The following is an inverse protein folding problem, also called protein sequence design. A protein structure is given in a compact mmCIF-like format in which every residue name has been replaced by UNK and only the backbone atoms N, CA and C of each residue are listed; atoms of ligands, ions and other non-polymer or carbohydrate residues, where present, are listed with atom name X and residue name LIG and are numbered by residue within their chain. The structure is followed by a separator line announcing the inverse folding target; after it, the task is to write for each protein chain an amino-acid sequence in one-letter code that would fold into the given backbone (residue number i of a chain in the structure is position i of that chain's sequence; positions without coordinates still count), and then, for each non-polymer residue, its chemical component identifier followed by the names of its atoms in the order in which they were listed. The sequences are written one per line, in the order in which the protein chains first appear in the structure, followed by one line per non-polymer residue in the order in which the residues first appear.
data_IF_875078299569
#
_entry.id   IF_875078299569
#
_cell.length_a   1.000
_cell.length_b   1.000
_cell.length_c   1.000
_cell.angle_alpha   90.00
_cell.angle_beta   90.00
_cell.angle_gamma   90.00
#
_symmetry.space_group_name_H-M   'P 1'
#
loop_
_entity.id
_entity.type
_entity.pdbx_description
1 polymer ?
#
# COMPACT_ATOMS: atom_id res chain seq x y z
N UNK A 1 -4.62 8.87 -8.71
CA UNK A 1 -5.36 8.61 -7.58
C UNK A 1 -6.10 7.26 -7.40
N UNK A 2 -5.05 6.53 -7.37
CA UNK A 2 -5.89 4.82 -6.96
C UNK A 2 -5.74 4.95 -5.14
N UNK A 3 -6.49 3.94 -4.22
CA UNK A 3 -6.74 3.72 -3.21
C UNK A 3 -6.89 1.83 -3.19
N UNK A 4 -5.42 1.31 -2.65
CA UNK A 4 -5.12 -0.14 -2.61
C UNK A 4 -5.23 -0.78 -1.14
N UNK A 5 -5.84 -2.00 -1.23
CA UNK A 5 -6.19 -2.63 0.12
C UNK A 5 -4.82 -3.64 -0.51
N UNK A 6 -3.79 -3.89 0.58
CA UNK A 6 -2.75 -5.07 0.48
C UNK A 6 -3.16 -5.23 2.31
N UNK A 7 -3.92 -7.12 1.56
CA UNK A 7 -4.12 -7.94 3.06
C UNK A 7 -3.58 -9.04 2.83
N UNK A 8 -3.81 -10.43 4.21
CA UNK A 8 -3.19 -11.64 3.99
C UNK A 8 -4.91 -12.25 3.88
N UNK A 9 -4.95 -12.84 3.02
CA UNK A 9 -6.38 -13.73 2.98
C UNK A 9 -6.25 -15.16 3.63
N UNK A 10 -7.13 -15.93 4.28
CA UNK A 10 -7.46 -16.66 4.66
C UNK A 10 -6.45 -18.02 4.62
N UNK A 11 -5.45 -17.96 3.11
CA UNK A 11 -4.57 -18.65 2.94
C UNK A 11 -3.04 -18.40 3.30
N UNK A 12 -2.92 -17.17 4.34
CA UNK A 12 -1.83 -16.81 4.58
C UNK A 12 -1.32 -15.86 3.28
N UNK A 13 -1.65 -16.10 2.13
CA UNK A 13 -0.81 -15.25 1.12
C UNK A 13 -1.78 -13.23 0.76
N UNK A 14 -0.47 -12.88 0.58
CA UNK A 14 -0.80 -11.30 0.44
C UNK A 14 -1.77 -11.45 -0.83
N UNK A 15 -2.83 -10.31 -0.83
CA UNK A 15 -3.58 -9.94 -1.92
C UNK A 15 -3.28 -8.38 -2.62
N UNK A 16 -3.55 -8.06 -3.40
CA UNK A 16 -4.09 -6.83 -3.62
C UNK A 16 -5.26 -6.30 -4.36
N UNK A 17 -6.23 -5.36 -3.72
CA UNK A 17 -7.70 -5.04 -4.51
C UNK A 17 -7.53 -2.99 -4.78
N UNK A 18 -8.17 -2.99 -5.74
CA UNK A 18 -8.65 -1.67 -5.87
C UNK A 18 -9.36 -1.03 -4.78
N UNK A 19 -9.62 -0.05 -4.13
CA UNK A 19 -10.80 0.70 -3.92
C UNK A 19 -11.28 1.68 -3.98
N UNK A 20 -12.71 1.91 -4.14
CA UNK A 20 -13.29 3.12 -4.32
C UNK A 20 -13.90 3.72 -3.15
N UNK A 21 -14.33 4.88 -3.25
CA UNK A 21 -15.14 5.52 -2.08
C UNK A 21 -15.99 5.57 -1.81
N UNK A 22 -16.69 4.75 -2.71
CA UNK A 22 -18.28 4.53 -2.33
C UNK A 22 -18.72 3.59 -1.55
N UNK A 23 -17.98 2.10 -1.43
CA UNK A 23 -17.89 1.24 -1.20
C UNK A 23 -17.33 0.95 -0.23
N UNK A 24 -16.15 2.15 0.37
CA UNK A 24 -15.79 2.61 1.83
C UNK A 24 -15.37 3.67 2.32
N UNK A 25 -16.65 3.56 2.80
CA UNK A 25 -17.09 5.34 3.34
C UNK A 25 -15.92 5.32 4.51
N UNK A 26 -15.73 4.72 5.19
CA UNK A 26 -14.64 4.77 6.89
C UNK A 26 -13.21 5.37 5.65
N UNK A 27 -13.12 5.48 4.39
CA UNK A 27 -11.81 6.35 4.02
C UNK A 27 -12.00 7.67 3.94
N UNK A 28 -13.04 8.39 3.49
CA UNK A 28 -13.55 9.74 3.68
C UNK A 28 -13.96 10.10 4.97
N UNK A 29 -13.92 9.10 6.65
CA UNK A 29 -13.66 9.73 7.78
C UNK A 29 -12.61 10.23 8.21
N UNK A 30 -12.25 11.28 9.20
CA UNK A 30 -10.90 11.94 9.61
C UNK A 30 -10.82 10.48 10.43
N UNK A 31 -9.44 10.43 10.52
CA UNK A 31 -8.92 9.37 10.88
C UNK A 31 -7.49 9.83 12.08
N UNK A 32 -7.52 9.68 13.26
CA UNK A 32 -6.19 10.22 14.15
C UNK A 32 -4.86 9.68 13.44
N UNK A 33 -3.82 10.34 13.34
CA UNK A 33 -2.66 9.58 12.94
C UNK A 33 -2.21 9.57 14.22
N UNK A 34 -1.22 8.36 14.93
CA UNK A 34 -0.27 8.49 15.50
C UNK A 34 1.40 8.94 15.53
N UNK A 35 1.40 8.88 14.41
CA UNK A 35 2.63 9.77 13.61
C UNK A 35 2.80 9.66 11.72
N UNK A 36 3.48 10.68 11.49
CA UNK A 36 3.56 11.18 10.10
C UNK A 36 5.06 11.03 9.94
N UNK A 37 5.46 10.71 8.92
CA UNK A 37 7.07 10.45 8.40
C UNK A 37 6.97 10.51 6.65
N UNK A 38 7.95 11.23 6.31
CA UNK A 38 8.87 11.10 4.67
C UNK A 38 9.79 10.22 4.39
N UNK A 39 9.70 9.34 3.68
CA UNK A 39 11.08 8.38 3.37
C UNK A 39 11.46 8.68 2.01
N UNK A 40 12.41 8.96 1.56
CA UNK A 40 12.91 8.72 0.24
C UNK A 40 13.87 7.00 -0.01
N UNK A 41 13.78 7.09 -1.20
CA UNK A 41 14.38 5.78 -1.70
C UNK A 41 15.28 6.00 -2.99
N UNK A 42 16.74 5.81 -3.17
CA UNK A 42 17.30 6.02 -4.48
C UNK A 42 16.55 4.32 -5.07
N UNK A 43 16.70 4.91 -6.86
CA UNK A 43 16.28 3.94 -8.14
C UNK A 43 17.22 3.12 -7.64
N UNK A 44 16.13 1.65 -7.92
CA UNK A 44 16.82 0.53 -7.70
C UNK A 44 16.86 0.00 -5.86
N UNK A 45 16.20 0.80 -4.94
CA UNK A 45 16.39 0.19 -3.79
C UNK A 45 15.74 -0.66 -3.89
N UNK A 46 15.83 -1.99 -2.70
CA UNK A 46 15.28 -3.49 -3.23
C UNK A 46 14.75 -3.50 -1.58
N UNK A 47 13.61 -4.10 -1.26
CA UNK A 47 13.29 -4.79 0.13
C UNK A 47 12.88 -5.77 -0.42
N UNK A 48 13.48 -7.14 0.77
CA UNK A 48 13.09 -8.22 0.14
C UNK A 48 11.54 -8.65 1.42
N UNK A 49 11.04 -9.99 1.20
CA UNK A 49 9.78 -10.50 1.53
C UNK A 49 9.96 -10.13 3.39
N UNK A 50 8.64 -9.70 3.71
CA UNK A 50 8.66 -9.06 4.92
C UNK A 50 7.42 -8.91 5.18
N UNK A 51 6.69 -9.47 6.45
CA UNK A 51 5.45 -9.01 6.57
C UNK A 51 4.93 -7.38 6.84
N UNK A 52 3.73 -6.78 6.61
CA UNK A 52 3.63 -6.00 7.26
C UNK A 52 3.91 -5.41 8.21
N UNK A 53 4.67 -4.43 8.86
CA UNK A 53 5.01 -4.85 10.52
C UNK A 53 3.57 -3.73 10.93
N UNK A 54 2.78 -3.23 10.83
CA UNK A 54 1.41 -2.51 11.43
C UNK A 54 0.61 -2.20 10.07
N UNK A 55 -0.35 -1.77 10.64
CA UNK A 55 -1.59 -0.71 9.75
C UNK A 55 -1.13 0.32 9.60
N UNK A 56 -1.00 0.59 8.03
CA UNK A 56 -0.90 1.90 8.09
C UNK A 56 -1.21 2.05 6.47
N UNK A 57 -1.07 3.59 6.37
CA UNK A 57 -1.28 4.26 5.13
C UNK A 57 0.14 4.36 4.34
N UNK A 58 0.67 3.71 3.35
CA UNK A 58 1.82 4.40 2.17
C UNK A 58 1.04 5.19 1.23
N UNK A 59 1.20 6.44 1.46
CA UNK A 59 1.08 7.27 -0.01
C UNK A 59 2.34 7.62 -0.90
N UNK A 60 2.38 7.48 -1.96
CA UNK A 60 3.82 7.40 -3.05
C UNK A 60 2.98 8.74 -3.41
N UNK A 61 4.60 9.81 -3.41
CA UNK A 61 4.31 11.11 -3.63
C UNK A 61 5.23 11.37 -4.59
N UNK A 62 5.93 10.72 -5.15
CA UNK A 62 6.87 10.86 -6.49
C UNK A 62 7.79 9.59 -6.59
N UNK A 63 7.67 9.13 -8.04
CA UNK A 63 8.73 8.23 -8.46
C UNK A 63 7.59 7.07 -8.55
N UNK A 64 7.73 5.64 -8.55
CA UNK A 64 7.02 4.42 -8.57
C UNK A 64 7.48 3.64 -7.74
N UNK A 65 6.60 2.71 -7.05
CA UNK A 65 6.68 1.09 -6.35
C UNK A 65 6.39 0.47 -6.69
N UNK A 66 7.18 -0.92 -7.06
CA UNK A 66 6.90 -2.08 -7.43
C UNK A 66 6.35 -2.85 -5.88
N UNK A 67 5.65 -3.79 -6.01
CA UNK A 67 5.61 -4.65 -4.99
C UNK A 67 5.15 -5.87 -5.66
N UNK A 68 5.84 -7.60 -5.81
CA UNK A 68 5.35 -8.33 -5.93
C UNK A 68 4.69 -9.17 -4.80
N UNK A 69 3.81 -9.69 -5.52
CA UNK A 69 2.56 -11.00 -4.32
C UNK A 69 3.47 -12.27 -4.81
N UNK A 70 2.95 -13.20 -3.76
CA UNK A 70 3.74 -14.77 -4.15
C UNK A 70 3.44 -15.46 -5.01
N UNK A 71 2.13 -14.99 -5.75
CA UNK A 71 2.03 -15.52 -7.06
C UNK A 71 2.66 -15.11 -8.54
N UNK A 72 3.29 -14.21 -8.32
CA UNK A 72 4.46 -13.62 -9.02
C UNK A 72 3.62 -12.72 -9.95
N UNK A 73 2.61 -12.17 -9.63
CA UNK A 73 2.11 -10.62 -10.42
C UNK A 73 2.64 -9.35 -9.51
N UNK A 74 3.07 -8.74 -10.23
CA UNK A 74 3.49 -7.16 -9.62
C UNK A 74 2.28 -6.22 -9.62
N UNK A 75 2.69 -5.41 -8.56
CA UNK A 75 1.84 -4.19 -8.64
C UNK A 75 2.63 -2.93 -8.37
N UNK A 76 2.29 -2.21 -9.75
CA UNK A 76 2.55 -0.21 -9.56
C UNK A 76 2.29 0.34 -8.91
N UNK A 77 2.55 1.40 -7.81
CA UNK A 77 2.02 2.61 -7.52
C UNK A 77 2.62 3.49 -7.60
N UNK A 78 1.99 4.49 -7.96
CA UNK A 78 1.95 5.66 -8.87
C UNK A 78 2.16 6.61 -7.92
N UNK A 79 2.23 7.94 -8.50
CA UNK A 79 2.56 9.21 -7.75
C UNK A 79 0.90 9.58 -7.46
N UNK A 80 0.58 9.90 -6.25
CA UNK A 80 -0.91 10.10 -5.66
C UNK A 80 -1.42 8.20 -5.12
N UNK A 81 -1.06 7.49 -5.22
CA UNK A 81 -1.59 6.05 -5.01
C UNK A 81 -1.37 6.19 -3.51
N UNK A 82 -2.74 5.24 -3.15
CA UNK A 82 -2.27 5.07 -1.70
C UNK A 82 -2.67 3.68 -1.31
N UNK A 83 -1.84 3.05 -0.29
CA UNK A 83 -2.21 1.46 -0.03
C UNK A 83 -2.37 1.40 1.90
N UNK A 84 -3.48 1.11 2.04
CA UNK A 84 -3.49 0.93 3.62
C UNK A 84 -3.20 -0.52 3.38
N UNK A 85 -2.03 -0.64 4.35
CA UNK A 85 -1.43 -2.22 4.92
C UNK A 85 -1.80 -2.11 6.36
#
# INVERSE_FOLDING_TARGET
MTIYRLYTNSNGKSQVDELDLASNPELTTATAAQHIFFRQWEPGHFIDWHPAPRRQYIISISGMVEVGLEDGSTHRFMPGDARPG
#
